data_IF_498068216989
#
_entry.id   IF_498068216989
#
_cell.length_a   1.000
_cell.length_b   1.000
_cell.length_c   1.000
_cell.angle_alpha   90.00
_cell.angle_beta   90.00
_cell.angle_gamma   90.00
#
_symmetry.space_group_name_H-M   'P 1'
#
loop_
_entity.id
_entity.type
_entity.pdbx_description
1 polymer ?
#
# COMPACT_ATOMS: atom_id res chain seq x y z
N UNK A 1 12.29 28.75 -52.08
CA UNK A 1 10.90 27.84 -51.90
C UNK A 1 11.03 26.91 -51.61
N UNK A 2 10.38 26.52 -50.79
CA UNK A 2 9.63 24.87 -50.21
C UNK A 2 10.36 23.64 -50.01
N UNK A 3 10.23 23.68 -48.80
CA UNK A 3 10.73 22.47 -47.53
C UNK A 3 9.83 21.34 -47.54
N UNK A 4 10.17 20.43 -47.93
CA UNK A 4 9.90 18.81 -47.93
C UNK A 4 9.54 18.07 -46.56
N UNK A 5 8.72 18.48 -46.03
CA UNK A 5 8.71 17.95 -44.71
C UNK A 5 8.22 16.19 -44.17
N UNK A 6 9.48 15.58 -43.84
CA UNK A 6 9.91 14.44 -43.72
C UNK A 6 8.67 13.81 -42.63
N UNK A 7 7.47 12.83 -43.15
CA UNK A 7 6.11 12.74 -42.19
C UNK A 7 6.86 11.34 -41.27
N UNK A 8 7.30 11.36 -40.34
CA UNK A 8 7.26 10.69 -38.82
C UNK A 8 6.12 9.55 -38.72
N UNK A 9 6.30 8.79 -38.88
CA UNK A 9 4.90 7.78 -38.83
C UNK A 9 5.19 7.45 -36.83
N UNK A 10 4.69 8.07 -36.11
CA UNK A 10 5.03 7.86 -34.77
C UNK A 10 3.75 6.32 -34.50
N UNK A 11 4.29 5.08 -34.67
CA UNK A 11 3.46 4.09 -34.22
C UNK A 11 2.52 4.51 -32.90
N UNK A 12 1.29 3.81 -32.80
CA UNK A 12 0.48 4.04 -31.80
C UNK A 12 0.78 2.61 -30.76
N UNK A 13 1.94 2.56 -29.93
CA UNK A 13 1.45 1.58 -28.65
C UNK A 13 1.03 1.46 -28.18
N UNK A 14 -0.13 0.38 -28.26
CA UNK A 14 -1.34 0.01 -27.28
C UNK A 14 -0.92 0.29 -25.55
N UNK A 15 -1.80 0.63 -25.05
CA UNK A 15 -1.76 0.69 -23.78
C UNK A 15 -2.20 -0.78 -23.04
N UNK A 16 -1.01 -1.34 -22.60
CA UNK A 16 -1.77 -2.60 -21.67
C UNK A 16 -1.50 -2.36 -19.69
N UNK A 17 -1.99 -3.07 -18.86
CA UNK A 17 -1.94 -3.30 -17.37
C UNK A 17 -1.89 -2.51 -16.80
N UNK A 18 -2.39 -1.26 -16.60
CA UNK A 18 -2.28 -0.04 -15.66
C UNK A 18 -4.02 -0.44 -15.08
N UNK A 19 -4.29 -0.43 -13.87
CA UNK A 19 -5.69 0.18 -13.48
C UNK A 19 -5.35 1.83 -12.76
N UNK A 20 -6.43 2.54 -13.87
CA UNK A 20 -6.73 3.71 -13.59
C UNK A 20 -6.96 4.01 -12.16
N UNK A 21 -6.18 5.42 -12.06
CA UNK A 21 -6.96 6.33 -10.86
C UNK A 21 -8.03 6.28 -10.81
N UNK A 22 -8.74 4.84 -9.91
CA UNK A 22 -10.46 5.06 -9.69
C UNK A 22 -10.81 5.32 -8.51
N UNK A 23 -9.46 5.12 -7.58
CA UNK A 23 -10.65 5.08 -6.03
C UNK A 23 -11.18 6.57 -5.89
N UNK A 24 -12.21 6.52 -5.09
CA UNK A 24 -13.82 7.24 -5.45
C UNK A 24 -13.65 8.57 -4.34
N UNK A 25 -12.47 8.60 -3.87
CA UNK A 25 -11.94 10.06 -2.96
C UNK A 25 -10.76 10.78 -3.37
N UNK A 26 -9.59 10.40 -4.00
CA UNK A 26 -8.23 11.29 -4.49
C UNK A 26 -9.45 11.96 -5.77
N UNK A 27 -10.17 11.32 -6.75
CA UNK A 27 -10.93 11.95 -7.78
C UNK A 27 -11.79 13.15 -7.28
N UNK A 28 -12.76 12.88 -6.25
CA UNK A 28 -13.54 13.95 -5.69
C UNK A 28 -12.86 15.15 -5.15
N UNK A 29 -11.94 14.98 -4.11
CA UNK A 29 -11.00 16.17 -3.73
C UNK A 29 -10.26 16.91 -4.56
N UNK A 30 -9.52 15.99 -5.49
CA UNK A 30 -8.28 16.63 -6.43
C UNK A 30 -9.63 17.25 -7.53
N UNK A 31 -10.13 17.71 -7.47
CA UNK A 31 -10.92 18.53 -8.86
C UNK A 31 -10.50 19.49 -9.40
N UNK A 32 -9.29 19.68 -9.01
CA UNK A 32 -8.46 21.15 -9.84
C UNK A 32 -7.61 20.23 -10.79
N UNK A 33 -6.83 19.16 -10.21
CA UNK A 33 -6.14 18.58 -11.18
C UNK A 33 -6.44 18.35 -13.04
N UNK A 34 -5.86 19.49 -13.48
CA UNK A 34 -5.71 19.88 -14.68
C UNK A 34 -4.85 18.69 -15.48
N UNK A 35 -5.56 17.73 -16.22
CA UNK A 35 -4.66 16.48 -16.94
C UNK A 35 -3.31 17.18 -17.59
N UNK A 36 -3.14 18.69 -17.73
CA UNK A 36 -2.08 18.91 -18.55
C UNK A 36 -0.80 19.25 -17.76
N UNK A 37 -1.51 18.91 -16.29
CA UNK A 37 -0.55 18.97 -15.39
C UNK A 37 0.37 17.08 -15.22
N UNK A 38 1.17 16.90 -16.38
CA UNK A 38 1.68 15.71 -16.70
C UNK A 38 1.27 14.35 -15.00
N UNK A 39 0.83 13.67 -15.68
CA UNK A 39 1.01 11.66 -15.39
C UNK A 39 2.30 11.88 -15.87
N UNK A 40 3.39 12.22 -15.75
CA UNK A 40 4.78 12.06 -16.12
C UNK A 40 4.93 10.72 -15.97
N UNK A 41 4.89 10.13 -18.08
CA UNK A 41 5.04 8.77 -17.98
C UNK A 41 6.63 8.61 -17.90
N UNK A 42 7.58 9.80 -17.17
CA UNK A 42 8.83 9.76 -16.58
C UNK A 42 8.79 8.70 -15.32
N UNK A 43 9.60 8.11 -15.60
CA UNK A 43 10.48 6.82 -14.70
C UNK A 43 10.43 7.85 -13.01
N UNK A 44 9.87 7.02 -12.03
CA UNK A 44 9.95 7.86 -10.45
C UNK A 44 11.52 8.64 -10.03
N UNK A 45 12.28 8.28 -10.58
CA UNK A 45 13.56 8.51 -10.57
C UNK A 45 14.13 10.26 -10.81
N UNK A 46 13.17 10.04 -12.20
CA UNK A 46 13.90 11.72 -13.11
C UNK A 46 12.76 12.66 -12.45
N UNK A 47 11.47 12.42 -11.57
CA UNK A 47 10.41 13.73 -11.44
C UNK A 47 11.48 14.63 -10.04
N UNK A 48 11.81 14.28 -9.32
CA UNK A 48 12.53 15.52 -8.47
C UNK A 48 13.39 16.09 -8.79
N UNK A 49 14.06 15.70 -9.66
CA UNK A 49 15.09 16.91 -10.65
C UNK A 49 14.59 17.94 -11.61
N UNK A 50 12.94 17.27 -12.47
CA UNK A 50 12.52 17.86 -13.32
C UNK A 50 11.56 19.31 -12.12
N UNK A 51 11.16 18.57 -11.01
CA UNK A 51 10.51 19.67 -10.27
C UNK A 51 11.38 20.51 -9.40
N UNK A 52 12.33 20.21 -9.32
CA UNK A 52 13.77 21.46 -8.43
C UNK A 52 14.05 22.37 -9.41
N UNK A 53 13.98 22.02 -11.21
CA UNK A 53 14.38 23.13 -11.86
C UNK A 53 13.10 23.92 -12.16
N UNK A 54 12.01 23.26 -12.30
CA UNK A 54 10.68 24.06 -11.86
C UNK A 54 9.93 25.03 -10.90
N UNK A 55 10.93 24.83 -9.80
CA UNK A 55 10.54 25.29 -8.76
C UNK A 55 9.06 24.28 -8.03
N UNK A 56 8.87 23.16 -7.93
CA UNK A 56 7.47 22.88 -8.54
C UNK A 56 7.70 21.92 -7.40
N UNK A 57 6.39 21.17 -6.03
CA UNK A 57 6.39 20.52 -5.44
C UNK A 57 5.56 18.93 -5.99
N UNK A 58 6.09 18.03 -5.20
CA UNK A 58 6.02 16.70 -5.97
C UNK A 58 5.08 15.67 -4.51
N UNK A 59 4.31 15.34 -5.25
CA UNK A 59 3.39 14.26 -4.79
C UNK A 59 3.78 12.78 -5.30
N UNK A 60 2.92 11.60 -4.42
CA UNK A 60 2.98 10.46 -4.96
C UNK A 60 1.44 9.85 -4.67
N UNK A 61 1.30 9.38 -5.60
CA UNK A 61 -0.19 8.33 -5.49
C UNK A 61 0.37 7.60 -6.06
N UNK A 62 -0.64 6.27 -4.86
CA UNK A 62 -0.90 5.14 -5.30
C UNK A 62 -2.41 4.41 -5.89
N UNK A 63 -3.08 4.31 -4.51
CA UNK A 63 -4.50 3.59 -5.38
C UNK A 63 -5.86 4.91 -5.55
N UNK A 64 -5.49 5.80 -4.72
CA UNK A 64 -6.13 7.02 -4.58
C UNK A 64 -6.94 6.84 -3.29
N UNK A 65 -7.30 5.80 -2.44
CA UNK A 65 -7.97 5.54 -1.11
C UNK A 65 -8.14 6.62 -0.47
N UNK A 66 -7.10 7.58 -0.12
CA UNK A 66 -6.49 7.93 0.90
C UNK A 66 -7.98 9.36 1.09
N UNK A 67 -8.94 9.65 1.79
CA UNK A 67 -10.03 10.48 1.90
C UNK A 67 -9.38 12.11 2.41
N UNK A 68 -8.35 12.12 2.25
CA UNK A 68 -7.34 13.73 2.69
C UNK A 68 -6.94 14.02 1.30
N UNK A 69 -6.82 15.35 1.34
CA UNK A 69 -5.77 16.01 0.70
C UNK A 69 -4.57 15.53 0.22
N UNK A 70 -3.97 14.68 0.91
CA UNK A 70 -2.51 14.52 1.14
C UNK A 70 -2.06 14.16 -0.06
N UNK A 71 -2.48 13.55 -0.98
CA UNK A 71 -1.70 13.65 -2.31
C UNK A 71 -2.59 14.71 -3.56
N UNK A 72 -2.83 15.51 -3.29
CA UNK A 72 -3.11 16.74 -3.79
C UNK A 72 -1.99 17.98 -4.25
N UNK A 73 -1.84 17.82 -5.67
CA UNK A 73 -0.61 19.20 -5.09
C UNK A 73 -1.25 19.64 -6.55
N UNK A 74 -0.85 21.00 -6.83
CA UNK A 74 -0.55 21.87 -8.34
C UNK A 74 0.81 22.03 -8.60
N UNK A 75 1.74 20.82 -8.37
CA UNK A 75 2.90 20.41 -8.79
C UNK A 75 2.60 18.88 -9.95
N UNK A 76 3.69 18.42 -9.61
CA UNK A 76 4.49 16.87 -10.09
C UNK A 76 3.42 15.89 -9.42
N UNK A 77 2.71 14.79 -9.98
CA UNK A 77 2.11 13.61 -9.34
C UNK A 77 2.56 12.62 -9.44
N UNK A 78 4.03 11.95 -8.90
CA UNK A 78 3.82 10.55 -9.24
C UNK A 78 2.83 9.62 -9.40
N UNK A 79 2.35 9.03 -10.17
CA UNK A 79 1.41 7.48 -9.81
C UNK A 79 2.72 6.28 -9.87
N UNK A 80 2.63 5.52 -8.93
CA UNK A 80 2.71 4.66 -8.72
C UNK A 80 2.78 2.99 -9.41
N UNK A 81 1.74 2.90 -9.90
CA UNK A 81 0.64 2.07 -10.12
C UNK A 81 1.55 0.86 -11.59
N UNK A 82 2.23 1.51 -12.13
CA UNK A 82 3.40 0.68 -13.26
C UNK A 82 4.57 -0.06 -11.61
N UNK A 83 4.89 0.52 -11.25
CA UNK A 83 5.90 -0.12 -10.25
C UNK A 83 5.26 -1.71 -9.32
N UNK A 84 4.89 -2.09 -9.66
CA UNK A 84 4.00 -3.18 -9.33
C UNK A 84 4.48 -4.76 -9.37
N UNK A 85 5.24 -4.80 -9.71
CA UNK A 85 6.09 -6.23 -9.34
C UNK A 85 6.70 -6.71 -7.89
N UNK A 86 6.37 -7.75 -7.98
CA UNK A 86 7.05 -8.82 -6.85
C UNK A 86 8.11 -9.13 -7.35
N UNK A 87 9.03 -8.60 -6.74
CA UNK A 87 11.17 -8.68 -6.84
C UNK A 87 11.70 -10.08 -6.65
N UNK A 88 11.18 -10.35 -5.42
CA UNK A 88 11.63 -11.56 -4.88
C UNK A 88 10.81 -12.12 -3.43
N UNK A 89 10.85 -13.26 -3.74
CA UNK A 89 9.96 -13.83 -2.32
C UNK A 89 11.22 -14.97 -1.68
N UNK A 90 11.76 -15.05 -0.22
CA UNK A 90 12.70 -15.50 0.50
C UNK A 90 11.29 -16.95 1.31
N UNK A 91 11.45 -17.87 1.23
CA UNK A 91 10.66 -18.64 2.21
C UNK A 91 10.78 -19.30 3.16
N UNK A 92 12.35 -19.08 3.53
CA UNK A 92 13.06 -19.45 4.40
C UNK A 92 12.93 -18.22 5.80
N UNK A 93 13.42 -17.29 5.31
CA UNK A 93 13.20 -15.53 6.40
C UNK A 93 11.78 -15.45 6.11
N UNK A 94 10.81 -16.11 5.41
CA UNK A 94 9.50 -15.58 5.49
C UNK A 94 8.92 -13.84 4.92
N UNK A 95 10.03 -13.84 3.54
CA UNK A 95 9.99 -11.91 3.55
C UNK A 95 9.88 -12.28 2.25
N UNK A 96 9.21 -11.03 1.63
CA UNK A 96 8.81 -10.80 0.23
C UNK A 96 9.38 -9.16 0.35
N UNK A 97 9.62 -9.25 -1.03
CA UNK A 97 10.50 -8.19 -1.62
C UNK A 97 9.19 -7.46 -2.63
N UNK A 98 8.52 -6.25 -2.96
CA UNK A 98 8.01 -5.97 -3.71
C UNK A 98 8.06 -4.60 -4.45
N UNK A 99 7.56 -3.67 -5.33
CA UNK A 99 7.88 -2.68 -6.10
C UNK A 99 6.77 -2.00 -5.14
N UNK A 100 6.45 -0.71 -4.54
CA UNK A 100 5.75 -0.20 -4.04
C UNK A 100 4.18 0.27 -3.84
N UNK A 101 3.98 0.54 -5.48
CA UNK A 101 2.94 0.23 -6.37
C UNK A 101 2.05 -0.88 -6.36
N UNK A 102 2.64 -2.06 -5.93
CA UNK A 102 2.08 -3.18 -6.18
C UNK A 102 0.65 -3.01 -5.11
N UNK A 103 -0.26 -3.39 -5.77
CA UNK A 103 -1.63 -3.37 -5.11
C UNK A 103 -1.68 -5.10 -4.36
N UNK A 104 -2.81 -4.60 -2.99
CA UNK A 104 -2.94 -5.66 -2.05
C UNK A 104 -3.69 -7.08 -2.53
N UNK A 105 -4.06 -7.02 -3.44
CA UNK A 105 -5.30 -7.85 -4.37
C UNK A 105 -4.77 -8.88 -4.98
N UNK A 106 -3.67 -7.81 -5.79
CA UNK A 106 -2.43 -9.02 -6.35
C UNK A 106 -1.02 -9.36 -6.23
N UNK A 107 -0.49 -8.96 -4.35
CA UNK A 107 0.29 -9.32 -3.66
C UNK A 107 -0.71 -10.38 -3.14
N UNK A 108 -1.63 -10.82 -2.46
CA UNK A 108 -2.08 -12.04 -1.33
C UNK A 108 -1.98 -13.23 -2.56
N UNK A 109 -2.37 -13.34 -3.79
CA UNK A 109 -2.27 -14.42 -4.77
C UNK A 109 -0.66 -15.01 -4.83
N UNK A 110 -0.03 -14.43 -4.67
CA UNK A 110 1.41 -14.33 -5.01
C UNK A 110 2.09 -15.09 -3.79
N UNK A 111 1.53 -14.47 -2.23
CA UNK A 111 2.00 -15.40 -1.16
C UNK A 111 1.69 -16.25 -0.98
N UNK A 112 0.20 -16.90 -1.64
CA UNK A 112 -0.37 -18.03 -1.68
C UNK A 112 0.40 -19.13 -2.30
N UNK A 113 1.01 -19.18 -3.14
CA UNK A 113 1.88 -19.93 -4.01
C UNK A 113 3.23 -19.89 -3.40
N UNK A 114 3.74 -19.73 -2.53
CA UNK A 114 4.99 -19.82 -1.45
C UNK A 114 4.06 -19.90 -0.25
N UNK A 115 3.04 -20.38 0.05
CA UNK A 115 2.64 -20.90 1.43
C UNK A 115 2.79 -19.53 2.37
N UNK A 116 2.44 -18.67 2.37
CA UNK A 116 2.35 -17.16 3.17
C UNK A 116 1.51 -16.40 2.61
N UNK A 117 1.52 -15.56 3.87
CA UNK A 117 0.36 -14.84 4.55
C UNK A 117 0.95 -13.72 5.12
N UNK A 118 0.49 -12.64 4.48
CA UNK A 118 0.80 -11.07 5.76
C UNK A 118 0.04 -11.74 6.94
N UNK A 119 0.63 -11.04 8.21
CA UNK A 119 0.34 -11.25 9.50
C UNK A 119 -1.31 -11.04 9.77
N UNK A 120 -1.40 -9.19 9.07
CA UNK A 120 -2.27 -8.77 9.30
C UNK A 120 -2.77 -7.55 8.04
N UNK A 121 -3.73 -7.47 7.73
CA UNK A 121 -4.67 -6.88 6.32
C UNK A 121 -5.75 -6.14 6.62
N UNK A 122 -5.47 -4.24 5.75
CA UNK A 122 -6.64 -3.33 5.58
C UNK A 122 -7.94 -4.22 5.15
N UNK A 123 -8.71 -3.52 5.39
CA UNK A 123 -10.25 -3.76 4.76
C UNK A 123 -10.56 -3.98 4.02
N UNK A 124 -9.89 -3.31 2.76
CA UNK A 124 -9.45 -2.86 1.47
C UNK A 124 -8.46 -3.81 0.94
N UNK A 125 -8.63 -4.25 -0.49
CA UNK A 125 -7.23 -4.40 -0.87
C UNK A 125 -7.01 -4.02 -2.21
N UNK A 126 -7.82 -3.22 -3.10
CA UNK A 126 -7.58 -2.13 -3.58
C UNK A 126 -6.85 -1.12 -3.53
N UNK A 127 -5.79 -0.95 -1.96
CA UNK A 127 -4.67 -0.17 -2.05
C UNK A 127 -3.20 -0.91 -2.16
N UNK A 128 -2.05 0.21 -2.45
CA UNK A 128 -0.66 0.03 -2.02
C UNK A 128 -0.49 -0.65 -1.17
N UNK A 129 1.02 -1.53 -1.43
CA UNK A 129 1.68 -1.40 -0.70
C UNK A 129 2.52 -0.20 0.06
N UNK A 130 3.44 0.84 -0.58
CA UNK A 130 3.31 1.82 -0.61
C UNK A 130 2.36 2.88 0.53
N UNK A 131 1.22 3.02 -0.27
CA UNK A 131 0.13 3.66 0.48
C UNK A 131 -0.32 3.07 2.47
N UNK A 132 -0.78 1.58 2.21
CA UNK A 132 -0.84 1.20 3.15
C UNK A 132 0.50 1.69 4.43
N UNK A 133 1.50 1.72 4.66
CA UNK A 133 2.48 1.92 5.37
C UNK A 133 2.74 3.17 5.20
N UNK A 134 2.55 4.09 4.35
CA UNK A 134 3.01 6.34 4.07
C UNK A 134 1.89 6.09 5.34
N UNK A 135 0.55 6.15 5.06
CA UNK A 135 -0.55 6.16 6.21
C UNK A 135 -0.84 5.57 7.37
N UNK A 136 0.41 4.53 7.87
CA UNK A 136 -0.44 3.46 9.01
C UNK A 136 -1.69 2.92 9.15
N UNK A 137 -1.71 2.12 7.86
CA UNK A 137 -2.94 1.79 7.85
C UNK A 137 -3.04 0.20 9.03
N UNK A 138 -4.25 -0.37 9.77
CA UNK A 138 -3.82 -1.21 10.37
C UNK A 138 -5.39 -1.84 10.62
N UNK A 139 -5.32 -2.75 11.33
CA UNK A 139 -7.06 -3.67 11.73
C UNK A 139 -6.90 -4.00 12.87
N UNK A 140 -7.46 -4.49 12.92
CA UNK A 140 -8.27 -5.70 13.93
C UNK A 140 -7.28 -6.91 14.66
N UNK A 141 -7.38 -7.19 16.07
CA UNK A 141 -6.39 -7.80 17.01
C UNK A 141 -5.54 -7.12 17.37
N UNK A 142 -5.52 -7.79 19.01
CA UNK A 142 -4.76 -6.47 20.15
C UNK A 142 -3.29 -7.44 20.18
N UNK A 143 -3.14 -8.18 19.03
CA UNK A 143 -1.40 -8.73 19.14
C UNK A 143 -1.25 -8.37 17.71
N UNK A 144 -2.10 -8.04 17.23
CA UNK A 144 -1.50 -6.90 15.64
C UNK A 144 -1.61 -5.61 15.59
N UNK A 145 -0.16 -5.50 15.40
CA UNK A 145 0.20 -3.95 14.88
C UNK A 145 -0.31 -3.61 13.78
N UNK A 146 -0.16 -2.27 13.12
CA UNK A 146 0.09 -1.08 12.33
C UNK A 146 0.76 -2.21 11.30
N UNK A 147 0.22 -2.08 9.85
CA UNK A 147 0.71 -2.97 8.56
C UNK A 147 2.23 -2.05 8.32
N UNK A 148 2.70 -1.33 9.03
CA UNK A 148 3.83 -0.58 8.50
C UNK A 148 4.73 -1.49 9.23
N UNK A 149 4.60 -1.95 10.32
CA UNK A 149 5.77 -2.85 11.73
C UNK A 149 5.80 -3.69 10.65
N UNK A 150 5.22 -4.57 9.80
CA UNK A 150 5.45 -5.83 9.09
C UNK A 150 6.67 -5.52 7.67
N UNK A 151 7.60 -4.08 7.95
CA UNK A 151 8.17 -3.52 7.01
C UNK A 151 9.66 -3.63 7.54
N UNK A 152 10.25 -5.11 7.06
CA UNK A 152 11.62 -4.63 7.09
C UNK A 152 13.19 -4.02 6.40
N UNK A 153 12.68 -3.36 5.50
CA UNK A 153 13.24 -2.78 4.80
C UNK A 153 12.71 -2.26 4.01
N UNK A 154 13.28 -1.01 3.28
CA UNK A 154 12.76 -0.15 1.67
C UNK A 154 13.78 0.72 1.31
N UNK A 155 13.52 0.94 -0.30
CA UNK A 155 14.27 1.99 -0.87
C UNK A 155 13.49 3.04 -1.12
N UNK A 156 14.02 4.30 -0.91
CA UNK A 156 13.66 5.73 -0.55
C UNK A 156 14.24 6.55 -1.43
N UNK A 157 13.59 6.61 -2.27
CA UNK A 157 14.35 7.96 -3.60
C UNK A 157 13.63 9.73 -3.07
N UNK A 158 15.19 10.09 -2.29
CA UNK A 158 14.73 11.33 -1.93
C UNK A 158 14.51 12.30 -2.75
N UNK A 159 14.31 13.61 -1.98
CA UNK A 159 13.98 15.00 -3.18
C UNK A 159 15.44 15.36 -4.00
N UNK A 160 16.41 15.12 -3.11
CA UNK A 160 17.94 15.63 -4.25
C UNK A 160 18.25 14.42 -5.36
N UNK A 161 17.21 13.24 -5.61
CA UNK A 161 17.07 12.28 -6.26
C UNK A 161 17.86 11.17 -5.85
N UNK A 162 18.57 11.15 -4.75
CA UNK A 162 19.39 9.74 -3.46
C UNK A 162 18.69 8.78 -3.61
N UNK A 163 19.48 7.49 -3.94
CA UNK A 163 18.53 6.33 -3.54
C UNK A 163 19.24 5.60 -2.08
N UNK A 164 18.04 5.61 -0.94
CA UNK A 164 18.83 4.96 0.00
C UNK A 164 18.24 3.60 0.32
N UNK A 165 18.98 2.80 1.22
CA UNK A 165 18.18 1.64 1.05
C UNK A 165 18.20 1.59 2.95
N UNK A 166 17.06 1.50 3.41
CA UNK A 166 16.56 1.66 4.62
C UNK A 166 15.87 0.09 5.49
N UNK A 167 16.71 0.07 6.59
CA UNK A 167 16.44 -0.63 7.46
C UNK A 167 16.74 -0.61 8.47
N UNK A 168 16.67 -1.52 9.71
CA UNK A 168 17.02 -1.36 11.06
C UNK A 168 19.12 -1.59 11.01
N UNK A 169 19.34 -2.07 10.35
CA UNK A 169 20.99 -2.05 10.46
C UNK A 169 21.39 -1.51 9.33
N UNK A 170 20.85 -0.32 8.37
CA UNK A 170 21.07 0.59 7.51
C UNK A 170 19.85 1.68 7.60
N UNK A 171 20.69 2.98 7.69
CA UNK A 171 19.85 4.49 7.97
C UNK A 171 18.51 4.18 8.59
N UNK A 172 18.58 3.45 9.85
CA UNK A 172 17.80 3.57 10.71
C UNK A 172 16.68 4.30 11.38
N UNK A 173 17.47 5.65 11.24
CA UNK A 173 16.52 6.94 11.52
C UNK A 173 16.20 7.11 10.75
N UNK A 174 16.51 6.96 9.33
CA UNK A 174 15.42 7.32 8.01
C UNK A 174 14.52 6.31 8.06
N UNK A 175 14.40 4.79 7.88
CA UNK A 175 13.87 4.26 8.62
C UNK A 175 12.70 4.25 9.11
N UNK A 176 12.78 4.41 10.55
CA UNK A 176 11.69 4.82 11.70
C UNK A 176 10.81 5.79 11.00
N UNK A 177 11.36 7.05 10.63
CA UNK A 177 10.76 7.78 10.23
C UNK A 177 9.90 7.75 8.81
N UNK A 178 10.57 7.11 7.78
CA UNK A 178 9.75 6.75 6.51
C UNK A 178 8.50 6.09 6.63
N UNK A 179 8.05 4.87 7.67
CA UNK A 179 7.42 4.02 7.89
C UNK A 179 5.78 4.74 7.89
N UNK A 180 6.00 5.60 8.76
CA UNK A 180 4.43 6.22 8.48
C UNK A 180 4.63 7.77 8.35
N UNK A 181 5.32 7.79 6.69
CA UNK A 181 5.41 9.27 6.22
C UNK A 181 4.88 10.50 5.90
N UNK A 182 3.12 10.11 5.70
CA UNK A 182 2.29 11.20 5.22
C UNK A 182 2.57 11.32 3.73
N UNK A 183 3.86 10.54 3.34
CA UNK A 183 4.14 11.39 1.79
C UNK A 183 4.97 12.08 1.78
N UNK A 184 5.73 12.70 2.93
CA UNK A 184 6.53 13.81 3.03
C UNK A 184 8.02 13.35 2.90
N UNK A 185 8.38 12.49 3.03
CA UNK A 185 10.08 12.02 3.51
C UNK A 185 10.28 11.04 1.82
N UNK A 186 10.09 11.45 1.10
CA UNK A 186 10.54 10.93 -0.54
C UNK A 186 9.30 9.96 -1.14
N UNK A 187 10.27 8.94 -2.09
CA UNK A 187 9.59 8.14 -2.97
C UNK A 187 9.50 6.72 -2.47
N UNK A 188 8.98 5.87 -1.66
CA UNK A 188 9.41 4.71 -1.89
C UNK A 188 9.42 3.76 -2.96
N UNK A 189 10.47 2.92 -3.44
CA UNK A 189 10.19 2.68 -4.50
C UNK A 189 9.88 0.88 -4.47
N UNK A 190 10.73 0.10 -3.14
CA UNK A 190 10.54 -1.19 -3.01
C UNK A 190 10.48 -0.98 -1.26
N UNK A 191 9.75 -2.30 -0.99
CA UNK A 191 9.37 -2.56 0.18
C UNK A 191 9.56 -3.99 0.78
N UNK A 192 10.48 -4.78 1.74
CA UNK A 192 10.14 -5.70 2.06
C UNK A 192 9.77 -6.09 3.49
N UNK A 193 8.94 -6.75 2.99
CA UNK A 193 7.62 -7.19 4.07
C UNK A 193 7.94 -8.33 5.14
N UNK A 194 7.89 -8.95 6.42
CA UNK A 194 7.99 -9.93 6.82
C UNK A 194 6.38 -10.51 7.00
N UNK A 195 6.10 -11.73 6.68
CA UNK A 195 5.17 -12.54 6.62
C UNK A 195 5.30 -13.84 7.46
N UNK A 196 4.37 -14.62 7.33
CA UNK A 196 3.29 -15.28 8.32
C UNK A 196 3.95 -16.66 7.25
N UNK A 197 3.38 -18.13 7.81
CA UNK A 197 2.93 -18.87 7.14
C UNK A 197 1.50 -19.02 6.66
N UNK A 198 0.89 -19.00 5.56
CA UNK A 198 -0.18 -19.67 5.14
C UNK A 198 -1.30 -20.05 6.47
N UNK A 199 -2.38 -18.96 6.70
CA UNK A 199 -3.28 -19.97 7.69
C UNK A 199 -4.99 -19.58 6.71
N UNK A 200 -5.81 -20.14 7.75
CA UNK A 200 -7.34 -20.21 7.19
C UNK A 200 -7.76 -18.94 8.62
N UNK A 201 -9.19 -18.42 8.05
CA UNK A 201 -9.66 -17.52 8.54
C UNK A 201 -11.20 -18.04 8.79
N UNK A 202 -11.84 -18.29 9.71
CA UNK A 202 -13.52 -18.18 9.84
C UNK A 202 -13.73 -16.82 10.40
N UNK A 203 -14.92 -16.50 9.89
CA UNK A 203 -15.25 -14.79 10.09
C UNK A 203 -16.50 -15.29 11.02
N UNK A 204 -16.83 -14.96 11.50
CA UNK A 204 -18.77 -15.33 12.71
C UNK A 204 -18.89 -13.87 12.50
N UNK A 205 -20.39 -13.85 12.47
CA UNK A 205 -21.13 -12.17 11.80
C UNK A 205 -22.26 -12.59 12.77
N UNK A 206 -22.83 -11.29 14.05
CA UNK A 206 -24.43 -11.60 14.61
C UNK A 206 -24.34 -10.04 14.75
N UNK A 207 -25.30 -9.95 15.13
CA UNK A 207 -26.08 -8.59 15.68
C UNK A 207 -26.18 -8.44 17.20
N UNK A 208 -25.82 -7.70 17.65
CA UNK A 208 -25.80 -7.65 19.26
C UNK A 208 -25.75 -5.95 19.53
N UNK A 209 -26.52 -6.28 21.13
CA UNK A 209 -26.32 -4.27 21.27
C UNK A 209 -25.45 -3.60 21.67
N UNK A 210 -25.16 -2.51 22.03
CA UNK A 210 -23.69 -1.79 22.38
C UNK A 210 -23.34 -2.74 23.29
N UNK A 211 -24.57 -2.40 24.63
CA UNK A 211 -24.51 -2.78 25.95
C UNK A 211 -23.92 -4.21 26.10
N UNK A 212 -24.35 -5.03 25.37
CA UNK A 212 -23.94 -6.48 25.20
C UNK A 212 -22.14 -6.59 24.77
N UNK A 213 -22.06 -5.75 23.67
CA UNK A 213 -20.90 -5.67 23.07
C UNK A 213 -19.99 -5.18 24.38
N UNK A 214 -20.19 -4.04 24.82
CA UNK A 214 -19.66 -3.05 26.01
C UNK A 214 -19.11 -4.50 27.04
N UNK A 215 -20.21 -4.72 27.95
CA UNK A 215 -19.78 -5.85 28.98
C UNK A 215 -19.37 -7.19 28.45
N UNK A 216 -19.72 -7.86 27.43
CA UNK A 216 -19.09 -8.78 26.95
C UNK A 216 -17.25 -8.28 25.95
N UNK A 217 -17.23 -7.37 25.69
CA UNK A 217 -16.19 -6.92 25.26
C UNK A 217 -14.66 -7.79 25.39
N UNK A 218 -14.22 -7.65 26.36
CA UNK A 218 -13.23 -8.72 26.42
C UNK A 218 -13.28 -10.05 26.27
N UNK A 219 -14.23 -10.91 26.71
CA UNK A 219 -14.71 -12.35 26.11
C UNK A 219 -14.67 -12.02 24.79
N UNK A 220 -15.36 -11.44 23.41
CA UNK A 220 -15.33 -11.49 22.71
C UNK A 220 -13.91 -11.16 21.89
N UNK A 221 -13.56 -10.36 22.47
CA UNK A 221 -11.53 -9.97 22.15
C UNK A 221 -10.85 -11.38 22.05
N UNK A 222 -11.07 -12.43 23.14
CA UNK A 222 -10.57 -13.46 23.26
C UNK A 222 -10.96 -14.54 22.98
N UNK A 223 -12.14 -14.66 22.20
CA UNK A 223 -12.56 -15.53 21.58
C UNK A 223 -12.01 -15.54 20.55
N UNK A 224 -12.34 -14.41 19.73
CA UNK A 224 -11.59 -14.09 18.47
C UNK A 224 -10.52 -14.60 17.98
N UNK A 225 -9.48 -14.74 19.36
CA UNK A 225 -8.05 -15.34 18.90
C UNK A 225 -7.87 -16.39 19.61
N UNK A 226 -8.44 -16.67 20.30
CA UNK A 226 -8.14 -18.79 20.58
C UNK A 226 -8.57 -18.92 19.74
N UNK A 227 -10.38 -19.10 18.77
CA UNK A 227 -10.80 -19.79 17.84
C UNK A 227 -10.10 -20.25 16.62
N UNK A 228 -9.03 -19.31 16.02
CA UNK A 228 -8.28 -18.99 14.97
C UNK A 228 -6.72 -20.00 15.37
N UNK A 229 -6.54 -20.77 16.17
CA UNK A 229 -5.70 -21.64 16.72
C UNK A 229 -5.79 -23.13 17.05
N UNK A 230 -7.28 -23.20 17.02
CA UNK A 230 -8.30 -24.72 17.03
C UNK A 230 -8.89 -25.01 16.38
N UNK A 231 -9.31 -26.10 15.19
CA UNK A 231 -10.69 -25.87 14.50
C UNK A 231 -12.02 -26.40 14.77
N UNK A 232 -11.90 -26.81 16.20
CA UNK A 232 -12.76 -27.58 16.39
C UNK A 232 -13.95 -26.14 16.44
N UNK A 233 -14.69 -25.88 15.37
CA UNK A 233 -16.39 -25.20 15.64
C UNK A 233 -16.86 -25.29 17.01
N UNK A 234 -16.99 -24.12 17.50
CA UNK A 234 -17.90 -24.25 18.60
C UNK A 234 -18.58 -22.88 18.41
N UNK A 235 -20.29 -23.23 17.54
CA UNK A 235 -21.48 -22.82 17.14
C UNK A 235 -21.85 -22.10 19.12
N UNK A 236 -21.57 -20.88 19.19
CA UNK A 236 -22.51 -20.42 20.38
C UNK A 236 -22.95 -19.65 20.37
N UNK A 237 -24.51 -20.30 20.07
CA UNK A 237 -25.74 -19.36 20.23
C UNK A 237 -25.72 -18.54 21.56
N UNK A 238 -26.27 -17.14 21.47
CA UNK A 238 -26.50 -16.38 22.82
C UNK A 238 -27.33 -16.41 23.54
N UNK A 239 -28.64 -17.35 23.24
CA UNK A 239 -29.79 -17.66 24.09
C UNK A 239 -29.60 -19.07 24.98
N UNK A 240 -28.63 -20.04 25.11
CA UNK A 240 -28.38 -20.85 25.90
C UNK A 240 -28.08 -20.85 27.42
N UNK A 241 -28.46 -19.93 27.75
CA UNK A 241 -27.81 -19.76 29.77
C UNK A 241 -29.25 -19.07 30.28
N UNK A 242 -29.66 -20.36 30.52
CA UNK A 242 -30.66 -19.60 31.71
C UNK A 242 -30.29 -20.70 33.08
#
# INVERSE_FOLDING_TARGET
>A
MNRTAASSQAGALEASGARGLHGPACSRLCHRQRPELGLTQALPWQVPALARQQNKWVKVVGGGHSPSDIACTDGFLIHMGKMNRVLQVDTEKKQVTVEAGIHLADLHPQLDKHGLALSNLGAMSDVTAGGIIGTGTHNTGIKHSILATQVVALTLLTADGTILECSESSNAEVFQAVQVRLGCLGVILTITLQCVPQFHLQKTSFPSTLREVHEGFLWLTYVAEYEALDPVILSVNPHEVF
#
